data_IF_491930833337
#
_entry.id   IF_491930833337
#
_cell.length_a   1.000
_cell.length_b   1.000
_cell.length_c   1.000
_cell.angle_alpha   90.00
_cell.angle_beta   90.00
_cell.angle_gamma   90.00
#
_symmetry.space_group_name_H-M   'P 1'
#
loop_
_entity.id
_entity.type
_entity.pdbx_description
1 polymer ?
#
# COMPACT_ATOMS: atom_id res chain seq x y z
N UNK A 1 11.82 0.01 -6.47
CA UNK A 1 11.51 -0.49 -7.60
C UNK A 1 12.27 -2.08 -8.55
N UNK A 2 11.96 -2.69 -7.14
CA UNK A 2 13.10 -3.93 -7.53
C UNK A 2 12.33 -5.26 -6.77
N UNK A 3 11.37 -5.44 -7.97
CA UNK A 3 10.68 -7.04 -7.30
C UNK A 3 11.52 -7.83 -7.83
N UNK A 4 11.60 -9.09 -6.56
CA UNK A 4 12.56 -10.27 -6.37
C UNK A 4 12.41 -11.42 -7.79
N UNK A 5 12.57 -11.18 -8.63
CA UNK A 5 12.59 -11.62 -9.79
C UNK A 5 13.33 -13.27 -9.88
N UNK A 6 12.72 -14.32 -9.84
CA UNK A 6 12.95 -15.88 -9.31
C UNK A 6 13.38 -16.02 -10.71
N UNK A 7 14.42 -16.63 -10.94
CA UNK A 7 15.14 -17.13 -12.20
C UNK A 7 14.72 -19.10 -12.26
N UNK A 8 13.35 -19.60 -12.80
CA UNK A 8 13.17 -20.90 -13.01
C UNK A 8 13.99 -21.57 -14.15
N UNK A 9 15.10 -22.37 -14.41
CA UNK A 9 15.37 -23.09 -15.20
C UNK A 9 15.03 -24.42 -15.15
N UNK A 10 14.60 -25.36 -16.26
CA UNK A 10 14.17 -26.22 -16.26
C UNK A 10 15.16 -26.65 -17.47
N UNK A 11 15.45 -27.94 -17.35
CA UNK A 11 16.60 -28.81 -18.14
C UNK A 11 15.71 -29.38 -18.77
N UNK A 12 15.56 -29.63 -20.45
CA UNK A 12 14.89 -30.46 -21.21
C UNK A 12 16.22 -31.05 -22.08
N UNK A 13 16.04 -32.35 -22.34
CA UNK A 13 17.26 -33.21 -22.65
C UNK A 13 18.01 -32.30 -23.91
N UNK A 14 19.33 -31.88 -23.51
CA UNK A 14 19.96 -31.10 -24.83
C UNK A 14 19.84 -29.51 -24.46
N UNK A 15 18.72 -28.87 -24.08
CA UNK A 15 18.27 -27.29 -23.78
C UNK A 15 17.85 -26.94 -22.59
N UNK A 16 18.29 -25.88 -21.91
CA UNK A 16 18.01 -25.27 -20.41
C UNK A 16 17.05 -24.20 -21.34
N UNK A 17 15.66 -24.16 -20.76
CA UNK A 17 14.81 -22.92 -21.07
C UNK A 17 14.56 -22.39 -19.65
N UNK A 18 15.23 -21.34 -19.80
CA UNK A 18 14.59 -20.40 -17.99
C UNK A 18 13.67 -19.40 -18.34
N UNK A 19 12.59 -19.55 -17.27
CA UNK A 19 11.65 -18.33 -17.49
C UNK A 19 11.99 -16.94 -15.82
N UNK A 20 11.94 -15.87 -16.16
CA UNK A 20 12.22 -15.29 -15.43
C UNK A 20 10.29 -14.72 -15.31
N UNK A 21 10.10 -14.73 -13.44
CA UNK A 21 9.02 -14.36 -13.95
C UNK A 21 9.12 -13.32 -12.48
N UNK A 22 8.81 -12.47 -12.43
CA UNK A 22 8.84 -10.94 -11.77
C UNK A 22 6.99 -10.24 -11.77
N UNK A 23 7.40 -10.42 -10.35
CA UNK A 23 5.88 -9.85 -9.81
C UNK A 23 6.48 -7.91 -10.11
N UNK A 24 5.23 -7.52 -10.44
CA UNK A 24 5.26 -6.01 -10.58
C UNK A 24 4.59 -5.58 -9.34
N UNK A 25 5.38 -4.64 -9.22
CA UNK A 25 4.99 -4.00 -8.03
C UNK A 25 3.83 -3.02 -8.09
N UNK A 26 2.89 -3.67 -7.03
CA UNK A 26 1.84 -3.34 -6.81
C UNK A 26 1.49 -1.74 -6.14
N UNK A 27 0.24 -1.12 -6.29
CA UNK A 27 0.50 0.27 -5.58
C UNK A 27 -0.34 -0.06 -3.76
N UNK A 28 -0.23 0.96 -3.76
CA UNK A 28 -0.74 0.46 -2.41
C UNK A 28 -2.62 0.64 -2.15
N UNK A 29 -2.99 -0.46 -2.06
CA UNK A 29 -4.69 -0.63 -1.96
C UNK A 29 -5.28 -0.07 -0.77
N UNK A 30 -6.74 -0.07 -0.76
CA UNK A 30 -7.60 0.60 -0.27
C UNK A 30 -8.11 -1.00 0.80
N UNK A 31 -8.04 -1.02 1.81
CA UNK A 31 -8.85 -2.00 2.55
C UNK A 31 -9.95 -1.66 3.28
N UNK A 32 -10.92 -0.52 3.51
CA UNK A 32 -11.62 -0.28 4.22
C UNK A 32 -12.17 1.30 3.78
N UNK A 33 -12.58 1.71 4.29
CA UNK A 33 -13.35 3.47 4.61
C UNK A 33 -13.08 4.21 6.20
N UNK A 34 -12.71 5.38 5.89
CA UNK A 34 -12.40 5.52 7.49
C UNK A 34 -13.92 6.37 7.80
N UNK A 35 -14.52 6.26 8.95
CA UNK A 35 -16.09 6.29 9.58
C UNK A 35 -15.79 7.75 9.34
N UNK A 36 -17.37 8.48 9.59
CA UNK A 36 -17.28 9.97 10.29
C UNK A 36 -17.39 10.03 11.66
N UNK A 37 -16.51 10.90 11.75
CA UNK A 37 -16.13 11.40 13.47
C UNK A 37 -16.82 12.83 13.87
N UNK A 38 -17.62 12.70 15.00
CA UNK A 38 -18.27 13.84 15.32
C UNK A 38 -17.23 14.40 17.33
N UNK A 39 -16.58 15.74 16.41
CA UNK A 39 -15.56 16.05 18.09
C UNK A 39 -16.27 16.98 18.38
N UNK A 40 -16.02 17.26 19.73
CA UNK A 40 -16.43 18.52 20.22
C UNK A 40 -15.39 19.94 20.08
N UNK A 41 -15.59 20.63 20.15
CA UNK A 41 -14.85 22.23 19.91
C UNK A 41 -13.96 21.99 20.79
N UNK A 42 -12.56 22.15 20.24
CA UNK A 42 -11.72 22.05 20.84
C UNK A 42 -10.56 20.98 21.57
N UNK A 43 -11.54 19.96 21.26
CA UNK A 43 -11.35 18.41 21.41
C UNK A 43 -10.22 17.88 20.06
N UNK A 44 -9.43 17.14 20.07
CA UNK A 44 -8.56 16.43 19.19
C UNK A 44 -8.97 15.07 19.30
N UNK A 45 -9.26 14.27 18.06
CA UNK A 45 -9.22 12.67 17.96
C UNK A 45 -7.95 12.45 16.91
N UNK A 46 -7.45 10.94 17.66
CA UNK A 46 -6.70 10.65 16.75
C UNK A 46 -7.23 9.16 15.61
N UNK A 47 -7.03 9.29 14.73
CA UNK A 47 -7.46 8.03 13.84
C UNK A 47 -6.11 7.47 13.28
N UNK A 48 -5.97 6.08 13.40
CA UNK A 48 -5.29 5.06 12.89
C UNK A 48 -5.41 4.65 11.38
N UNK A 49 -4.51 4.83 10.81
CA UNK A 49 -5.18 4.54 9.44
C UNK A 49 -4.35 3.02 8.64
N UNK A 50 -4.01 2.47 9.77
CA UNK A 50 -3.04 1.02 9.32
C UNK A 50 -4.27 0.12 8.87
N UNK A 51 -4.98 0.16 9.68
CA UNK A 51 -6.34 -0.87 9.20
C UNK A 51 -6.72 -0.78 7.72
N UNK A 52 -6.45 0.43 6.48
CA UNK A 52 -7.45 1.53 5.78
C UNK A 52 -6.42 1.20 4.30
N UNK A 53 -5.37 1.50 4.62
CA UNK A 53 -4.42 1.00 3.44
C UNK A 53 -3.47 0.05 3.62
N UNK A 54 -2.91 -1.00 2.56
CA UNK A 54 -1.95 -1.88 2.98
C UNK A 54 -0.92 -1.94 1.69
N UNK A 55 -0.02 -1.65 1.51
CA UNK A 55 0.38 -2.54 0.54
C UNK A 55 1.12 -3.55 0.28
N UNK A 56 0.63 -4.60 -0.78
CA UNK A 56 1.26 -6.24 -0.84
C UNK A 56 2.62 -6.32 -0.87
N UNK A 57 3.02 -5.06 -1.68
CA UNK A 57 4.86 -5.96 -1.46
C UNK A 57 5.46 -5.68 -0.30
N UNK A 58 4.59 -4.79 0.23
CA UNK A 58 5.03 -4.43 2.09
C UNK A 58 6.29 -3.11 1.66
N UNK A 59 6.27 -2.32 0.56
CA UNK A 59 6.76 -0.72 0.65
C UNK A 59 5.59 -0.14 1.66
N UNK A 60 6.94 0.87 2.09
CA UNK A 60 6.43 2.21 3.00
C UNK A 60 5.48 2.72 2.86
N UNK A 61 4.55 3.54 3.62
CA UNK A 61 3.67 3.96 3.03
C UNK A 61 3.50 5.82 3.50
N UNK A 62 3.51 6.54 2.61
CA UNK A 62 3.29 7.97 2.97
C UNK A 62 1.80 8.46 2.81
N UNK A 63 1.59 9.25 3.89
CA UNK A 63 0.07 9.84 4.11
C UNK A 63 0.33 11.36 3.81
N UNK A 64 -1.01 11.72 3.54
CA UNK A 64 -1.04 13.41 3.58
C UNK A 64 -2.60 13.63 3.83
N UNK A 65 -3.11 14.86 4.55
CA UNK A 65 -4.11 15.17 4.77
C UNK A 65 -4.80 16.78 4.64
N UNK A 66 -6.05 16.83 3.68
CA UNK A 66 -6.53 18.17 4.00
C UNK A 66 -7.72 17.82 4.04
N UNK A 67 -8.28 19.27 4.98
CA UNK A 67 -9.74 20.09 5.14
C UNK A 67 -9.90 20.67 4.26
N UNK A 68 -11.38 20.56 3.82
CA UNK A 68 -11.81 21.24 2.70
C UNK A 68 -12.76 22.91 3.70
N UNK A 69 -12.22 22.82 4.75
CA UNK A 69 -12.38 24.04 5.78
C UNK A 69 -11.09 23.77 7.33
N UNK A 70 -10.33 24.42 6.66
CA UNK A 70 -9.27 24.46 7.61
C UNK A 70 -9.20 25.33 9.21
N UNK A 71 -10.34 26.04 9.32
CA UNK A 71 -10.87 26.62 10.50
C UNK A 71 -11.79 25.88 11.60
N UNK A 72 -12.18 24.96 10.44
CA UNK A 72 -12.89 23.74 11.21
C UNK A 72 -12.14 22.02 11.51
N UNK A 73 -11.24 21.91 10.79
CA UNK A 73 -10.36 20.60 11.23
C UNK A 73 -8.92 21.49 10.13
N UNK A 74 -7.61 21.12 11.32
CA UNK A 74 -6.61 21.23 10.66
C UNK A 74 -5.26 19.81 10.85
#
# INVERSE_FOLDING_TARGET
MSGRCTLACKGILAATLCLAACDSNEGPAVMGSIPNQTVAVGETVTISLAQYFADPDGDDLSYAAASSDEGVAT
#
